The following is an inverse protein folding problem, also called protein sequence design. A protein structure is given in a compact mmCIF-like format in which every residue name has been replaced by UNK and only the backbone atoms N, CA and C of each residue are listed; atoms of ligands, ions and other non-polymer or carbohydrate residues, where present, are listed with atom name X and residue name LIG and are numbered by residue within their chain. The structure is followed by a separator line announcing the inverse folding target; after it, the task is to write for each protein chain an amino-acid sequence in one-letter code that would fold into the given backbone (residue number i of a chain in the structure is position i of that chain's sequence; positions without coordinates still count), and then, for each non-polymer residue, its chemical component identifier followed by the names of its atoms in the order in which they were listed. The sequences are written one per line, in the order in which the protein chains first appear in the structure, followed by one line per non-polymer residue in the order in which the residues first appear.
data_IF_404722869813
#
_entry.id   IF_404722869813
#
_cell.length_a   1.000
_cell.length_b   1.000
_cell.length_c   1.000
_cell.angle_alpha   90.00
_cell.angle_beta   90.00
_cell.angle_gamma   90.00
#
_symmetry.space_group_name_H-M   'P 1'
#
loop_
_entity.id
_entity.type
_entity.pdbx_description
1 polymer ?
#
# COMPACT_ATOMS: atom_id res chain seq x y z
N UNK A 1 26.65 -23.67 2.02
CA UNK A 1 26.19 -22.76 2.99
C UNK A 1 25.81 -21.12 2.81
N UNK A 2 24.51 -21.41 2.67
CA UNK A 2 23.30 -20.26 2.46
C UNK A 2 23.48 -19.33 4.03
N UNK A 3 24.31 -17.98 4.29
CA UNK A 3 24.08 -17.06 5.10
C UNK A 3 22.91 -16.91 4.91
N UNK A 4 21.88 -17.27 5.48
CA UNK A 4 20.81 -17.15 6.13
C UNK A 4 21.40 -16.13 7.49
N UNK A 5 20.97 -14.84 7.09
CA UNK A 5 21.91 -13.87 8.38
C UNK A 5 21.16 -14.35 9.53
N UNK A 6 21.37 -14.17 11.04
CA UNK A 6 21.06 -14.21 12.15
C UNK A 6 20.51 -12.87 12.90
N UNK A 7 18.95 -13.07 11.70
CA UNK A 7 18.18 -12.32 12.24
C UNK A 7 17.53 -12.60 13.16
N UNK A 8 17.33 -11.56 14.38
CA UNK A 8 16.94 -11.67 15.69
C UNK A 8 15.71 -12.58 15.32
N UNK A 9 15.16 -13.88 15.87
CA UNK A 9 14.23 -14.58 15.53
C UNK A 9 13.27 -13.73 16.24
N UNK A 10 12.74 -12.77 17.16
CA UNK A 10 11.83 -11.54 18.04
C UNK A 10 11.58 -11.12 16.91
N UNK A 11 12.29 -10.38 16.10
CA UNK A 11 12.16 -9.08 15.28
C UNK A 11 11.78 -9.97 13.85
N UNK A 12 11.76 -11.06 13.53
CA UNK A 12 10.89 -11.75 12.42
C UNK A 12 9.70 -12.12 12.78
N UNK A 13 8.93 -12.90 14.30
CA UNK A 13 8.47 -12.99 14.59
C UNK A 13 6.98 -11.67 15.22
N UNK A 14 7.67 -10.41 15.47
CA UNK A 14 7.27 -9.49 15.50
C UNK A 14 7.08 -8.68 14.48
N UNK A 15 7.99 -8.85 13.52
CA UNK A 15 7.22 -8.40 11.93
C UNK A 15 6.09 -8.58 11.59
N UNK A 16 5.84 -10.41 11.83
CA UNK A 16 5.00 -10.82 11.37
C UNK A 16 3.78 -11.25 11.55
N UNK A 17 3.95 -10.93 13.19
CA UNK A 17 2.52 -10.41 14.01
C UNK A 17 2.17 -8.24 13.68
N UNK A 18 3.35 -8.00 13.26
CA UNK A 18 2.40 -6.64 13.38
C UNK A 18 1.80 -6.60 12.27
N UNK A 19 2.69 -7.32 10.92
CA UNK A 19 2.00 -7.58 9.35
C UNK A 19 0.40 -8.54 9.57
N UNK A 20 0.15 -8.99 10.61
CA UNK A 20 -1.20 -9.88 11.09
C UNK A 20 -1.86 -8.92 11.67
N UNK A 21 -1.57 -8.18 12.65
CA UNK A 21 -2.26 -7.04 12.99
C UNK A 21 -2.71 -6.28 12.11
N UNK A 22 -1.92 -5.78 11.31
CA UNK A 22 -2.69 -4.70 10.00
C UNK A 22 -3.03 -5.35 8.87
N UNK A 23 -4.02 -6.87 9.23
CA UNK A 23 -4.33 -7.52 7.73
C UNK A 23 -3.32 -8.01 6.94
N UNK A 24 -2.46 -7.96 6.84
CA UNK A 24 -1.87 -7.82 5.11
C UNK A 24 -1.24 -9.58 5.17
N UNK A 25 -1.39 -10.21 6.70
CA UNK A 25 -1.20 -11.66 6.32
C UNK A 25 -2.52 -12.07 7.70
N UNK A 26 -2.85 -13.77 7.33
CA UNK A 26 -3.49 -14.29 8.14
C UNK A 26 -2.72 -15.03 8.56
N UNK A 27 -2.84 -15.75 9.75
CA UNK A 27 -2.16 -17.31 10.36
C UNK A 27 -3.02 -17.79 11.02
N UNK A 28 -2.81 -19.34 10.76
CA UNK A 28 -3.49 -20.24 11.02
C UNK A 28 -2.34 -21.16 12.12
N UNK A 29 -2.77 -21.93 13.10
CA UNK A 29 -2.08 -22.80 14.26
C UNK A 29 -1.60 -24.00 13.80
N UNK A 30 -0.33 -24.26 13.67
CA UNK A 30 0.11 -25.44 13.28
C UNK A 30 0.97 -26.30 13.97
N UNK A 31 0.65 -27.11 14.48
CA UNK A 31 0.85 -27.39 16.30
C UNK A 31 1.55 -26.51 16.77
N UNK A 32 3.31 -26.59 17.45
CA UNK A 32 3.30 -25.34 18.22
C UNK A 32 3.83 -23.96 17.57
N UNK A 33 3.67 -24.14 15.81
CA UNK A 33 3.86 -22.74 15.62
C UNK A 33 2.93 -22.09 14.73
N UNK A 34 3.01 -21.00 13.76
CA UNK A 34 2.02 -20.25 13.72
C UNK A 34 2.82 -20.31 12.28
N UNK A 35 1.84 -20.50 10.88
CA UNK A 35 1.66 -20.56 9.70
C UNK A 35 0.83 -19.37 9.57
N UNK A 36 2.08 -18.65 8.30
CA UNK A 36 1.19 -17.19 8.02
C UNK A 36 1.05 -17.20 6.56
N UNK A 37 0.26 -17.12 6.29
CA UNK A 37 -0.18 -16.37 4.64
C UNK A 37 -0.17 -15.09 3.70
N UNK A 38 -0.27 -14.65 2.68
CA UNK A 38 -0.79 -13.28 2.50
C UNK A 38 -2.15 -13.67 2.23
N UNK A 39 -2.76 -12.35 3.19
CA UNK A 39 -4.18 -11.93 3.09
C UNK A 39 -4.63 -11.50 1.96
N UNK A 40 -3.81 -10.97 1.24
CA UNK A 40 -4.12 -10.14 0.00
C UNK A 40 -3.11 -10.48 -1.21
N UNK A 41 -4.33 -10.61 -2.64
CA UNK A 41 -3.26 -10.54 -3.40
C UNK A 41 -1.95 -9.90 -4.19
N UNK A 42 -0.89 -10.04 -4.65
CA UNK A 42 -0.18 -8.88 -5.14
C UNK A 42 -0.72 -7.29 -5.77
N UNK A 43 -1.75 -7.71 -6.72
CA UNK A 43 -2.23 -6.30 -7.33
C UNK A 43 -2.55 -5.40 -5.87
N UNK A 44 -3.80 -6.05 -5.12
CA UNK A 44 -4.41 -5.82 -4.25
C UNK A 44 -3.75 -4.86 -3.30
N UNK A 45 -2.43 -5.71 -2.44
CA UNK A 45 -1.45 -4.55 -1.85
C UNK A 45 -0.70 -3.73 -2.48
N UNK A 46 0.08 -4.08 -3.58
CA UNK A 46 0.10 -2.72 -4.03
C UNK A 46 -0.72 -1.45 -4.26
N UNK A 47 -2.10 -1.52 -4.28
CA UNK A 47 -2.72 -0.37 -4.46
C UNK A 47 -3.38 -0.60 -3.37
N UNK A 48 -3.50 -1.11 -1.83
CA UNK A 48 -3.61 -0.87 -1.07
C UNK A 48 -2.40 0.08 -0.23
N UNK A 49 -1.05 -0.31 -0.56
CA UNK A 49 0.44 0.84 -0.29
C UNK A 49 -0.34 2.00 -0.70
N UNK A 50 -0.65 2.31 -2.23
CA UNK A 50 -0.31 3.34 -3.10
C UNK A 50 -1.51 4.01 -2.42
N UNK A 51 -2.82 3.85 -1.98
CA UNK A 51 -3.91 4.23 -1.48
C UNK A 51 -3.76 5.12 -0.25
N UNK A 52 -2.37 4.29 0.96
CA UNK A 52 -2.24 4.43 1.91
C UNK A 52 -0.75 5.75 1.80
N UNK A 53 -0.24 5.93 1.14
CA UNK A 53 0.76 6.90 0.57
C UNK A 53 0.02 7.78 0.00
N UNK A 54 -0.97 7.65 -0.83
CA UNK A 54 -1.01 9.25 -1.24
C UNK A 54 -2.29 10.05 -0.19
N UNK A 55 -2.97 9.03 0.89
CA UNK A 55 -3.67 9.36 1.98
C UNK A 55 -2.72 10.36 2.49
N UNK A 56 -1.71 9.58 3.35
CA UNK A 56 -0.75 10.29 4.19
C UNK A 56 -0.02 11.16 3.61
N UNK A 57 0.10 11.76 2.33
CA UNK A 57 0.84 12.70 2.16
C UNK A 57 -0.08 13.78 1.91
N UNK A 58 -1.40 13.37 1.17
CA UNK A 58 -2.58 14.51 1.24
C UNK A 58 -2.94 15.01 2.20
N UNK A 59 -3.19 14.40 3.88
CA UNK A 59 -3.33 14.43 4.94
C UNK A 59 -2.05 15.75 5.94
N UNK A 60 -0.85 15.34 5.95
CA UNK A 60 -0.14 16.30 5.69
C UNK A 60 0.33 17.36 5.15
N UNK A 61 0.15 17.72 4.15
CA UNK A 61 0.32 18.44 3.01
C UNK A 61 -0.59 19.30 2.30
N UNK A 62 -1.88 18.22 2.46
CA UNK A 62 -3.16 19.27 1.95
C UNK A 62 -3.05 19.20 0.02
N UNK A 63 -3.52 21.31 0.03
CA UNK A 63 -3.10 21.57 -1.33
C UNK A 63 -2.17 21.87 -2.14
N UNK A 64 -1.04 21.71 -1.12
CA UNK A 64 0.65 21.53 -1.89
C UNK A 64 0.81 20.14 -2.42
N UNK A 65 0.05 18.94 -1.92
CA UNK A 65 0.44 17.91 -2.33
C UNK A 65 -0.27 17.32 -3.55
N UNK A 66 -1.93 18.35 -3.79
CA UNK A 66 -2.22 17.67 -4.63
C UNK A 66 -1.79 19.07 -5.95
N UNK A 67 -1.29 19.88 -5.89
CA UNK A 67 -0.14 21.08 -7.00
C UNK A 67 0.49 20.14 -7.38
N UNK A 68 1.53 19.46 -6.70
CA UNK A 68 2.42 18.84 -6.86
C UNK A 68 2.37 17.31 -7.38
N UNK A 69 1.60 16.95 -7.35
CA UNK A 69 1.01 15.75 -8.19
C UNK A 69 0.35 16.09 -9.25
N UNK A 70 -0.13 16.98 -10.15
CA UNK A 70 -0.69 16.99 -11.09
C UNK A 70 0.51 17.62 -11.38
N UNK A 71 1.21 18.64 -11.32
CA UNK A 71 2.84 18.77 -12.21
C UNK A 71 3.50 17.51 -12.45
N UNK A 72 3.59 16.87 -11.63
CA UNK A 72 4.33 14.93 -11.16
C UNK A 72 3.91 14.37 -12.45
N UNK A 73 2.14 14.36 -12.60
CA UNK A 73 1.76 13.94 -13.69
C UNK A 73 1.69 14.11 -15.23
N UNK A 74 2.16 15.62 -15.33
CA UNK A 74 1.79 16.36 -16.46
C UNK A 74 3.36 15.66 -16.82
N UNK A 75 4.13 16.05 -16.03
CA UNK A 75 5.47 15.64 -16.23
C UNK A 75 6.20 14.42 -16.74
N UNK A 76 5.48 13.02 -16.05
CA UNK A 76 5.41 11.92 -16.61
C UNK A 76 5.20 11.29 -18.05
N UNK A 77 4.01 12.08 -18.37
CA UNK A 77 2.89 11.84 -19.35
C UNK A 77 1.96 12.72 -19.21
N UNK A 78 1.02 13.58 -20.14
CA UNK A 78 -0.11 14.04 -20.58
C UNK A 78 -0.98 13.07 -20.76
N UNK A 79 -1.03 11.93 -21.24
CA UNK A 79 -1.84 10.65 -21.63
C UNK A 79 -2.57 10.89 -19.93
N UNK A 80 -1.47 10.33 -19.05
CA UNK A 80 -1.91 10.56 -17.57
C UNK A 80 -2.80 11.60 -16.51
N UNK A 81 -2.31 12.42 -17.40
CA UNK A 81 -3.46 13.89 -16.44
C UNK A 81 -4.61 13.08 -17.19
N UNK A 82 -4.65 13.24 -18.21
CA UNK A 82 -6.25 13.17 -18.85
C UNK A 82 -6.79 12.08 -18.18
N UNK A 83 -6.22 10.97 -17.94
CA UNK A 83 -6.62 9.86 -17.56
C UNK A 83 -7.35 9.77 -15.83
N UNK A 84 -6.55 11.27 -15.31
CA UNK A 84 -6.47 11.61 -13.75
C UNK A 84 -8.01 11.97 -14.08
N UNK A 85 -8.01 13.09 -14.81
CA UNK A 85 -9.12 14.30 -15.25
C UNK A 85 -10.62 13.19 -15.17
N UNK A 86 -10.56 11.83 -16.09
CA UNK A 86 -11.61 11.22 -16.54
C UNK A 86 -11.72 10.19 -14.87
N UNK A 87 -11.22 9.93 -14.10
CA UNK A 87 -11.27 9.35 -13.06
C UNK A 87 -11.99 10.17 -11.76
N UNK A 88 -10.98 11.38 -11.53
CA UNK A 88 -12.38 12.63 -11.43
C UNK A 88 -13.53 12.94 -11.63
N UNK A 89 -13.74 13.19 -12.81
CA UNK A 89 -15.20 13.42 -13.35
C UNK A 89 -16.17 11.96 -13.06
N UNK A 90 -15.63 10.57 -13.35
CA UNK A 90 -16.30 9.83 -13.04
C UNK A 90 -16.78 9.57 -11.44
N UNK A 91 -15.80 9.80 -10.45
CA UNK A 91 -16.11 10.20 -9.00
C UNK A 91 -17.33 10.77 -8.87
N UNK A 92 -17.01 11.93 -9.50
CA UNK A 92 -18.13 13.11 -9.21
C UNK A 92 -19.51 12.52 -9.56
N UNK A 93 -19.34 12.02 -10.52
CA UNK A 93 -20.44 11.45 -11.32
C UNK A 93 -21.26 10.01 -10.36
N UNK A 94 -20.65 9.11 -9.98
CA UNK A 94 -21.16 8.52 -8.89
C UNK A 94 -21.26 8.92 -7.65
N UNK A 95 -21.45 9.84 -7.17
CA UNK A 95 -21.54 10.41 -6.13
C UNK A 95 -23.16 11.70 -5.99
N UNK A 96 -23.45 11.75 -7.21
CA UNK A 96 -24.93 12.24 -7.68
C UNK A 96 -25.61 11.15 -7.72
#
# INVERSE_FOLDING_TARGET
MTGAEERAYTTIMTTMDRLHRKGLLVREKDGLAWRYTPALGKAEFEKALADGLAAGILQAHGEVALSAFVDATAEVDEGLLDQLARLIAQRRKGRR
#
